data_IF_487009069600
#
_entry.id   IF_487009069600
#
_cell.length_a   1.000
_cell.length_b   1.000
_cell.length_c   1.000
_cell.angle_alpha   90.00
_cell.angle_beta   90.00
_cell.angle_gamma   90.00
#
_symmetry.space_group_name_H-M   'P 1'
#
loop_
_entity.id
_entity.type
_entity.pdbx_description
1 polymer ?
#
# COMPACT_ATOMS: atom_id res chain seq x y z
N UNK A 1 25.41 5.22 -3.02
CA UNK A 1 23.94 5.94 -2.81
C UNK A 1 24.21 6.56 -3.95
N UNK A 2 23.20 5.77 -5.35
CA UNK A 2 23.31 6.35 -6.88
C UNK A 2 21.94 7.63 -6.88
N UNK A 3 22.58 8.97 -7.25
CA UNK A 3 21.70 10.05 -7.16
C UNK A 3 21.00 9.81 -8.53
N UNK A 4 19.27 9.90 -7.95
CA UNK A 4 18.60 9.82 -9.63
C UNK A 4 18.25 10.88 -9.92
N UNK A 5 18.67 10.62 -11.16
CA UNK A 5 18.69 12.50 -12.00
C UNK A 5 17.09 12.88 -12.17
N UNK A 6 16.96 13.81 -12.57
CA UNK A 6 15.20 14.21 -12.69
C UNK A 6 15.05 13.54 -13.50
N UNK A 7 15.40 13.75 -14.69
CA UNK A 7 14.82 12.79 -16.09
C UNK A 7 14.68 11.45 -15.96
N UNK A 8 15.33 10.87 -15.10
CA UNK A 8 14.55 9.24 -14.52
C UNK A 8 13.56 9.34 -13.40
N UNK A 9 13.02 10.01 -12.88
CA UNK A 9 11.68 10.27 -12.53
C UNK A 9 10.82 10.67 -13.57
N UNK A 10 10.85 11.44 -13.85
CA UNK A 10 10.32 12.19 -14.98
C UNK A 10 9.53 10.87 -15.85
N UNK A 11 10.96 10.44 -16.84
CA UNK A 11 10.77 9.38 -17.66
C UNK A 11 9.78 8.20 -17.26
N UNK A 12 9.78 7.60 -15.37
CA UNK A 12 9.29 6.61 -15.34
C UNK A 12 7.53 6.77 -14.26
N UNK A 13 7.44 7.80 -14.72
CA UNK A 13 6.48 8.09 -14.75
C UNK A 13 5.57 8.40 -15.70
N UNK A 14 4.97 7.65 -16.24
CA UNK A 14 3.84 7.30 -17.31
C UNK A 14 2.53 7.71 -16.83
N UNK A 15 2.21 8.62 -17.73
CA UNK A 15 0.36 8.78 -17.85
C UNK A 15 -0.46 7.94 -17.51
N UNK A 16 -1.58 7.98 -16.74
CA UNK A 16 -2.82 6.71 -17.41
C UNK A 16 -3.08 6.37 -18.73
N UNK A 17 -2.96 5.50 -19.07
CA UNK A 17 -4.03 4.69 -20.28
C UNK A 17 -4.97 5.44 -20.15
N UNK A 18 -5.98 5.95 -21.10
CA UNK A 18 -7.13 6.20 -21.35
C UNK A 18 -7.75 4.61 -21.50
N UNK A 19 -8.37 4.14 -20.46
CA UNK A 19 -9.32 2.81 -20.54
C UNK A 19 -10.94 3.34 -20.95
N UNK A 20 -10.97 2.58 -22.69
CA UNK A 20 -11.69 2.82 -23.55
C UNK A 20 -13.33 2.85 -22.30
N UNK A 21 -13.54 3.67 -22.44
CA UNK A 21 -15.02 3.56 -21.71
C UNK A 21 -15.22 3.91 -20.13
N UNK A 22 -13.81 4.23 -19.50
CA UNK A 22 -13.81 4.90 -18.54
C UNK A 22 -13.22 6.22 -18.15
N UNK A 23 -14.40 7.03 -17.58
CA UNK A 23 -13.57 8.57 -17.11
C UNK A 23 -12.35 8.57 -15.55
N UNK A 24 -11.29 8.03 -16.40
CA UNK A 24 -10.08 7.91 -15.32
C UNK A 24 -9.93 9.21 -14.65
N UNK A 25 -9.92 10.08 -15.27
CA UNK A 25 -9.40 11.69 -14.10
C UNK A 25 -10.55 12.02 -13.70
N UNK A 26 -12.09 12.34 -14.39
CA UNK A 26 -13.14 12.55 -13.83
C UNK A 26 -14.10 11.92 -12.51
N UNK A 27 -14.09 10.38 -12.71
CA UNK A 27 -14.41 9.42 -11.95
C UNK A 27 -13.71 9.04 -10.83
N UNK A 28 -12.69 7.93 -11.56
CA UNK A 28 -12.44 7.20 -10.59
C UNK A 28 -11.36 7.42 -9.79
N UNK A 29 -10.27 8.46 -10.36
CA UNK A 29 -8.97 9.08 -9.93
C UNK A 29 -9.56 9.91 -8.53
N UNK A 30 -10.54 10.76 -8.45
CA UNK A 30 -11.15 11.00 -7.54
C UNK A 30 -11.90 10.12 -6.10
N UNK A 31 -12.41 9.42 -6.37
CA UNK A 31 -13.12 7.90 -5.85
C UNK A 31 -11.88 7.56 -5.26
N UNK A 32 -10.93 7.18 -6.14
CA UNK A 32 -9.72 6.28 -5.43
C UNK A 32 -8.99 6.97 -4.52
N UNK A 33 -8.62 8.57 -4.53
CA UNK A 33 -7.67 9.52 -3.62
C UNK A 33 -8.67 9.39 -2.70
N UNK A 34 -9.92 9.82 -2.31
CA UNK A 34 -10.51 9.70 -1.27
C UNK A 34 -10.56 8.51 -0.35
N UNK A 35 -11.17 7.10 -1.36
CA UNK A 35 -10.51 5.90 -0.81
C UNK A 35 -9.57 5.97 0.08
N UNK A 36 -8.38 6.44 -0.59
CA UNK A 36 -7.10 5.93 -0.06
C UNK A 36 -6.90 7.15 1.37
N UNK A 37 -7.20 8.09 0.71
CA UNK A 37 -7.13 9.26 2.30
C UNK A 37 -8.10 8.99 3.25
N UNK A 38 -9.12 8.12 3.25
CA UNK A 38 -10.37 7.48 4.48
C UNK A 38 -9.59 6.26 5.22
N UNK A 39 -8.91 5.33 3.81
CA UNK A 39 -7.72 4.34 4.76
C UNK A 39 -6.91 5.08 5.77
N UNK A 40 -6.31 5.75 5.19
CA UNK A 40 -5.28 6.35 5.83
C UNK A 40 -5.79 7.13 7.32
N UNK A 41 -7.12 7.61 7.20
CA UNK A 41 -7.45 8.14 8.62
C UNK A 41 -7.77 6.89 9.60
N UNK A 42 -8.67 5.53 9.09
CA UNK A 42 -8.95 4.98 9.58
C UNK A 42 -7.88 3.83 9.88
N UNK A 43 -6.92 4.02 9.40
CA UNK A 43 -5.81 2.78 9.77
C UNK A 43 -4.99 3.81 11.36
N UNK A 44 -4.74 4.87 11.44
CA UNK A 44 -4.10 5.76 12.22
C UNK A 44 -5.22 5.71 13.29
N UNK A 45 -6.44 6.04 13.55
CA UNK A 45 -7.57 5.74 14.30
C UNK A 45 -7.31 4.04 14.93
N UNK A 46 -7.79 2.83 13.82
CA UNK A 46 -7.59 1.52 14.58
C UNK A 46 -6.05 1.41 15.14
N UNK A 47 -4.80 2.24 14.81
CA UNK A 47 -3.71 2.15 15.68
C UNK A 47 -3.66 3.00 16.59
N UNK A 48 -4.11 3.77 17.31
CA UNK A 48 -4.47 4.57 18.14
C UNK A 48 -5.02 3.64 19.05
N UNK A 49 -6.94 2.72 18.78
CA UNK A 49 -7.69 1.72 19.99
C UNK A 49 -6.74 0.28 19.99
N UNK A 50 -5.40 0.23 19.22
CA UNK A 50 -4.27 -0.53 19.21
C UNK A 50 -3.57 -0.28 20.61
N UNK A 51 -2.85 0.69 20.32
CA UNK A 51 -1.76 0.75 21.03
C UNK A 51 -2.12 2.53 21.60
N UNK A 52 -2.48 2.79 22.11
CA UNK A 52 -2.83 4.64 22.59
C UNK A 52 -1.48 5.02 23.20
N UNK A 53 -0.13 4.32 23.42
CA UNK A 53 0.82 5.36 23.59
C UNK A 53 1.63 5.25 22.82
N UNK A 54 1.36 5.00 21.38
CA UNK A 54 2.02 5.29 20.12
C UNK A 54 1.81 6.86 19.67
N UNK A 55 0.34 6.97 20.53
CA UNK A 55 0.45 8.48 19.78
C UNK A 55 0.00 8.33 18.11
N UNK A 56 -0.64 7.59 17.28
CA UNK A 56 -0.21 7.94 15.50
C UNK A 56 -1.17 8.81 15.50
N UNK A 57 -1.09 9.85 14.52
CA UNK A 57 -1.34 11.07 14.10
C UNK A 57 -1.29 11.06 12.62
N UNK A 58 -2.36 11.42 12.61
CA UNK A 58 -2.42 12.32 10.96
C UNK A 58 -2.56 13.72 10.89
N UNK A 59 -2.10 14.34 10.20
CA UNK A 59 -2.34 16.17 10.28
C UNK A 59 -2.04 16.75 8.74
N UNK A 60 -3.10 17.90 8.81
CA UNK A 60 -3.00 18.83 7.43
C UNK A 60 -1.74 19.28 7.00
N UNK A 61 -0.57 19.28 6.16
CA UNK A 61 0.71 19.94 5.79
C UNK A 61 0.43 20.26 3.92
N UNK A 62 0.33 21.36 3.99
CA UNK A 62 0.30 22.58 2.82
C UNK A 62 -1.09 21.68 1.99
N UNK A 63 -1.21 21.40 0.77
CA UNK A 63 -2.32 20.85 0.46
C UNK A 63 -2.28 19.11 0.60
N UNK A 64 -1.65 18.64 1.48
CA UNK A 64 -1.62 16.92 1.53
C UNK A 64 -2.00 16.85 3.18
N UNK A 65 -1.29 15.43 3.85
CA UNK A 65 -1.11 14.97 4.71
C UNK A 65 0.16 14.20 5.70
N UNK A 66 0.52 14.83 6.72
CA UNK A 66 1.59 14.15 7.14
C UNK A 66 1.06 13.20 8.07
N UNK A 67 1.51 11.81 8.31
CA UNK A 67 0.99 10.54 8.79
C UNK A 67 2.24 9.99 9.50
N UNK A 68 2.38 9.59 11.27
CA UNK A 68 3.06 9.40 11.87
C UNK A 68 1.94 7.80 12.28
N UNK A 69 2.87 6.82 12.48
CA UNK A 69 2.30 5.12 13.01
C UNK A 69 3.20 4.95 13.62
N UNK A 70 3.98 5.61 14.32
CA UNK A 70 5.60 5.31 15.03
C UNK A 70 6.88 5.51 14.80
N UNK A 71 7.56 4.88 15.53
CA UNK A 71 8.99 4.80 14.89
C UNK A 71 9.26 4.24 14.09
N UNK A 72 10.01 4.17 12.79
CA UNK A 72 10.32 3.16 11.88
C UNK A 72 9.11 2.57 11.22
N UNK A 73 7.77 2.78 11.36
CA UNK A 73 7.18 2.35 10.72
C UNK A 73 6.65 3.45 9.21
N UNK A 74 6.56 1.95 8.55
CA UNK A 74 7.24 2.27 7.29
C UNK A 74 6.13 3.11 6.34
N UNK A 75 4.74 3.47 7.13
CA UNK A 75 3.46 3.09 7.06
C UNK A 75 3.39 5.11 7.25
N UNK A 76 4.65 5.48 8.40
CA UNK A 76 5.00 6.95 8.62
C UNK A 76 5.72 7.82 7.02
N UNK A 77 4.85 8.36 6.84
CA UNK A 77 5.28 8.97 5.43
C UNK A 77 4.17 10.33 4.96
N UNK A 78 4.58 11.33 3.90
CA UNK A 78 3.62 12.35 3.47
C UNK A 78 2.81 12.10 2.88
N UNK A 79 1.43 12.18 2.36
CA UNK A 79 0.85 11.82 1.00
C UNK A 79 0.20 13.39 0.53
N UNK A 80 0.35 13.12 -0.90
CA UNK A 80 -0.90 14.13 -1.59
C UNK A 80 -0.22 15.45 -1.56
N UNK A 81 0.87 15.54 -0.69
CA UNK A 81 1.58 16.59 -0.68
C UNK A 81 1.99 17.39 -1.99
N UNK A 82 1.95 18.68 -2.64
CA UNK A 82 2.18 19.39 -4.17
C UNK A 82 1.42 18.79 -5.23
N UNK A 83 0.72 18.32 -4.76
CA UNK A 83 -0.20 17.80 -5.86
C UNK A 83 -1.79 18.25 -6.50
N UNK A 84 -2.07 19.72 -5.67
CA UNK A 84 -3.09 20.25 -6.02
C UNK A 84 -2.53 21.69 -6.22
N UNK A 85 -1.33 21.98 -5.85
CA UNK A 85 -0.72 23.31 -5.72
C UNK A 85 0.62 23.25 -5.47
N UNK A 86 1.86 24.14 -6.38
CA UNK A 86 2.80 24.21 -5.50
C UNK A 86 3.21 24.73 -4.15
N UNK A 87 4.05 24.17 -3.07
CA UNK A 87 4.28 24.42 -1.93
C UNK A 87 5.51 25.06 -1.88
N UNK A 88 5.46 25.87 -0.81
CA UNK A 88 6.26 26.57 -0.35
C UNK A 88 7.56 25.45 0.55
N UNK A 89 8.83 27.06 -0.02
CA UNK A 89 9.84 26.03 1.43
C UNK A 89 9.64 26.29 2.74
N UNK A 90 8.77 27.14 3.11
CA UNK A 90 8.34 27.09 4.28
C UNK A 90 7.35 26.03 4.96
N UNK A 91 6.39 25.51 4.02
CA UNK A 91 5.30 24.67 3.80
C UNK A 91 5.95 23.50 4.25
N UNK A 92 7.49 23.10 3.40
CA UNK A 92 8.01 21.62 3.31
C UNK A 92 9.32 21.96 4.32
N UNK A 93 9.57 23.30 5.01
CA UNK A 93 10.24 23.01 6.53
C UNK A 93 9.02 22.47 7.74
N UNK A 94 7.69 23.10 7.54
CA UNK A 94 6.80 22.28 8.54
C UNK A 94 6.40 21.27 9.04
N UNK A 95 6.16 20.20 7.74
CA UNK A 95 6.77 18.76 7.01
C UNK A 95 7.79 18.52 7.70
N UNK A 96 9.07 18.79 7.23
CA UNK A 96 10.26 18.29 7.54
C UNK A 96 10.43 18.13 9.45
N UNK A 97 9.57 19.82 10.16
CA UNK A 97 9.68 19.71 11.41
C UNK A 97 9.16 18.68 11.93
N UNK A 98 7.34 18.27 11.42
CA UNK A 98 6.54 17.07 11.80
C UNK A 98 7.24 16.03 12.21
N UNK A 99 8.27 15.09 11.47
CA UNK A 99 8.65 14.19 11.39
C UNK A 99 9.65 13.92 12.30
N UNK A 100 11.06 15.43 12.26
CA UNK A 100 12.03 15.75 12.98
C UNK A 100 11.04 15.53 14.66
N UNK A 101 10.31 16.24 14.91
CA UNK A 101 9.79 15.60 16.29
C UNK A 101 9.07 14.82 16.61
N UNK A 102 8.51 13.90 15.69
CA UNK A 102 8.73 12.58 16.25
C UNK A 102 9.86 11.51 15.94
N UNK A 103 11.13 12.09 15.75
CA UNK A 103 12.02 11.30 15.85
C UNK A 103 11.77 10.22 14.65
N UNK A 104 10.95 10.75 13.29
CA UNK A 104 11.25 9.49 12.55
C UNK A 104 12.03 10.30 10.98
N UNK A 105 12.14 9.26 10.11
CA UNK A 105 12.95 9.93 8.55
C UNK A 105 11.75 10.82 8.31
N UNK A 106 12.02 11.88 7.39
CA UNK A 106 10.94 12.51 6.53
C UNK A 106 11.01 11.43 5.39
N UNK A 107 9.62 11.31 5.19
CA UNK A 107 9.13 10.87 3.87
C UNK A 107 8.32 11.01 2.71
N UNK A 108 8.45 11.40 1.67
CA UNK A 108 7.28 11.86 0.88
C UNK A 108 6.97 11.09 -0.26
N UNK A 109 5.68 11.02 -0.57
CA UNK A 109 5.14 10.18 -1.51
C UNK A 109 4.48 11.08 -2.93
N UNK A 110 5.86 10.92 -3.71
CA UNK A 110 5.55 11.49 -5.24
C UNK A 110 5.13 10.73 -6.21
N UNK A 111 4.68 11.71 -7.23
CA UNK A 111 4.04 10.89 -8.07
C UNK A 111 4.14 11.76 -9.17
N UNK A 112 3.33 11.37 -10.49
CA UNK A 112 3.01 11.95 -11.73
C UNK A 112 2.30 13.26 -11.56
N UNK A 113 1.74 13.30 -10.47
CA UNK A 113 0.41 14.35 -10.14
C UNK A 113 1.70 15.59 -8.84
N UNK A 114 2.26 14.93 -8.88
CA UNK A 114 3.35 15.97 -8.31
C UNK A 114 3.86 17.01 -8.81
N UNK A 115 3.47 18.41 -8.28
CA UNK A 115 4.15 19.52 -9.01
C UNK A 115 5.67 19.88 -9.03
N UNK A 116 6.35 20.15 -10.23
CA UNK A 116 7.39 19.94 -10.72
C UNK A 116 8.87 20.51 -9.46
N UNK A 117 8.01 21.79 -9.27
CA UNK A 117 8.73 22.76 -8.04
C UNK A 117 8.98 22.03 -6.64
N UNK A 118 7.98 21.08 -6.02
CA UNK A 118 8.44 20.26 -5.06
C UNK A 118 9.50 19.30 -5.21
N UNK A 119 9.51 18.43 -6.52
CA UNK A 119 10.66 17.67 -7.05
C UNK A 119 11.85 18.72 -6.89
N UNK A 120 11.96 19.78 -7.53
CA UNK A 120 12.91 20.22 -7.71
C UNK A 120 13.89 20.85 -6.02
N UNK A 121 12.70 20.79 -4.88
CA UNK A 121 13.33 21.50 -3.64
C UNK A 121 13.37 20.11 -3.16
N UNK A 122 12.65 19.00 -2.82
CA UNK A 122 13.45 18.15 -2.72
C UNK A 122 14.57 17.52 -2.81
N UNK A 123 15.01 17.36 -4.14
CA UNK A 123 16.47 16.93 -4.73
C UNK A 123 17.53 18.20 -3.97
N UNK A 124 17.31 19.86 -4.01
CA UNK A 124 17.90 20.26 -3.00
C UNK A 124 18.15 20.53 -1.77
N UNK A 125 17.30 19.64 -1.50
CA UNK A 125 17.36 19.58 0.26
C UNK A 125 18.01 18.13 0.55
N UNK A 126 18.18 17.03 -0.45
CA UNK A 126 19.17 16.16 -0.03
C UNK A 126 17.92 14.37 -0.04
N UNK A 127 17.00 15.01 -0.27
CA UNK A 127 15.80 13.67 -0.79
C UNK A 127 16.95 13.08 -1.50
N UNK A 128 16.35 11.25 -0.90
CA UNK A 128 17.10 10.13 -2.50
C UNK A 128 16.09 9.37 -2.21
N UNK A 129 15.82 8.59 -3.45
CA UNK A 129 14.79 7.30 -3.55
C UNK A 129 14.80 6.18 -2.74
N UNK A 130 14.01 5.99 -2.22
CA UNK A 130 14.47 4.62 -1.26
C UNK A 130 13.11 3.69 -2.07
N UNK A 131 12.21 3.62 -2.30
CA UNK A 131 11.73 2.87 -3.01
C UNK A 131 10.53 3.26 -4.02
N UNK A 132 10.51 2.50 -4.63
CA UNK A 132 9.50 2.84 -5.85
C UNK A 132 8.08 1.71 -6.55
N UNK A 133 7.12 2.48 -6.42
CA UNK A 133 5.97 1.26 -7.27
C UNK A 133 5.24 1.98 -8.17
N UNK A 134 4.32 1.27 -8.07
CA UNK A 134 3.31 1.06 -9.94
C UNK A 134 2.00 0.65 -9.40
N UNK A 135 1.44 1.35 -9.48
CA UNK A 135 0.31 1.29 -8.96
C UNK A 135 -1.16 0.33 -10.10
N UNK A 136 -1.64 -0.20 -10.16
CA UNK A 136 -2.62 -1.40 -11.02
C UNK A 136 -4.01 -1.43 -11.06
N UNK A 137 -4.68 -1.58 -11.93
CA UNK A 137 -6.01 -1.28 -11.93
C UNK A 137 -6.37 -3.00 -12.86
N UNK A 138 -7.60 -3.21 -12.78
CA UNK A 138 -8.22 -3.70 -13.55
C UNK A 138 -9.82 -3.91 -13.46
N UNK A 139 -10.32 -3.32 -14.94
CA UNK A 139 -12.00 -3.68 -14.60
C UNK A 139 -12.25 -5.11 -14.34
N UNK A 140 -13.75 -4.81 -13.35
CA UNK A 140 -14.21 -6.33 -13.40
C UNK A 140 -15.22 -6.60 -13.68
N UNK A 141 -15.91 -6.29 -14.16
CA UNK A 141 -17.18 -6.28 -15.28
C UNK A 141 -16.59 -7.42 -16.86
N UNK A 142 -15.33 -7.37 -17.12
CA UNK A 142 -15.17 -8.68 -18.44
C UNK A 142 -14.28 -9.53 -17.54
N UNK A 143 -14.04 -10.70 -18.04
CA UNK A 143 -13.75 -11.75 -18.14
C UNK A 143 -13.70 -12.90 -16.63
N UNK A 144 -13.87 -14.18 -16.82
CA UNK A 144 -13.57 -15.05 -15.52
C UNK A 144 -12.85 -14.81 -14.72
N UNK A 145 -12.34 -14.91 -13.44
CA UNK A 145 -11.10 -14.87 -12.78
C UNK A 145 -10.94 -16.41 -12.76
N UNK A 146 -10.21 -16.89 -13.49
CA UNK A 146 -9.73 -18.16 -13.85
C UNK A 146 -8.56 -18.69 -12.72
N UNK A 147 -8.71 -18.99 -11.24
CA UNK A 147 -7.38 -19.64 -11.16
C UNK A 147 -7.96 -21.12 -10.22
N UNK A 148 -7.43 -21.95 -10.45
CA UNK A 148 -7.38 -23.20 -10.05
C UNK A 148 -6.10 -23.70 -9.33
N UNK A 149 -6.46 -23.49 -7.87
CA UNK A 149 -5.04 -23.97 -6.55
C UNK A 149 -5.70 -25.06 -6.20
N UNK A 150 -5.64 -26.71 -6.77
CA UNK A 150 -5.81 -27.69 -6.28
C UNK A 150 -6.25 -27.93 -4.47
N UNK A 151 -5.30 -27.72 -3.80
CA UNK A 151 -5.06 -27.94 -2.27
C UNK A 151 -4.90 -26.87 -1.45
N UNK A 152 -5.38 -25.59 -1.59
CA UNK A 152 -5.41 -24.08 -1.30
C UNK A 152 -6.59 -23.85 -0.86
N UNK A 153 -7.02 -23.66 0.39
CA UNK A 153 -8.29 -22.96 0.62
C UNK A 153 -7.87 -21.72 0.81
N UNK A 154 -8.89 -20.68 0.46
CA UNK A 154 -8.89 -18.87 0.45
C UNK A 154 -10.08 -19.02 1.91
N UNK A 155 -10.10 -18.71 2.77
CA UNK A 155 -10.91 -18.54 3.58
C UNK A 155 -10.84 -16.76 3.90
N UNK A 156 -12.34 -16.48 4.28
CA UNK A 156 -12.17 -14.87 4.90
C UNK A 156 -11.74 -15.22 6.35
N UNK A 157 -11.84 -14.03 6.44
CA UNK A 157 -10.60 -13.97 8.37
C UNK A 157 -12.25 -13.27 9.32
N UNK A 158 -12.54 -14.47 10.07
CA UNK A 158 -13.25 -14.22 11.33
C UNK A 158 -12.86 -13.36 12.16
N UNK A 159 -13.14 -12.84 13.21
CA UNK A 159 -12.66 -12.16 14.42
C UNK A 159 -11.33 -12.91 15.49
N UNK A 160 -11.65 -14.30 15.62
CA UNK A 160 -11.11 -14.94 16.26
C UNK A 160 -9.98 -15.32 15.52
N UNK A 161 -9.51 -15.20 14.24
CA UNK A 161 -8.62 -15.62 13.41
C UNK A 161 -7.69 -14.14 12.87
N UNK A 162 -8.39 -13.02 13.45
CA UNK A 162 -7.22 -12.38 13.47
C UNK A 162 -6.04 -12.21 14.15
N UNK A 163 -5.55 -11.98 14.67
CA UNK A 163 -4.24 -12.43 15.58
C UNK A 163 -3.62 -14.08 14.80
N UNK A 164 -4.16 -14.44 14.36
CA UNK A 164 -3.62 -15.82 13.10
C UNK A 164 -3.22 -15.23 11.72
N UNK A 165 -4.06 -14.39 11.38
CA UNK A 165 -4.05 -13.54 10.17
C UNK A 165 -2.61 -12.67 10.32
N UNK A 166 -2.68 -11.60 11.28
CA UNK A 166 -1.66 -10.94 11.67
C UNK A 166 -0.42 -11.00 11.40
N UNK A 167 -0.21 -12.96 11.99
CA UNK A 167 0.97 -13.35 12.43
C UNK A 167 1.59 -13.85 11.13
N UNK A 168 0.51 -14.88 10.40
CA UNK A 168 1.04 -15.14 8.80
C UNK A 168 1.50 -13.85 8.29
N UNK A 169 0.37 -13.23 8.14
CA UNK A 169 0.94 -11.57 7.38
C UNK A 169 1.96 -11.06 7.74
N UNK A 170 2.46 -10.86 9.22
CA UNK A 170 3.93 -10.45 9.23
C UNK A 170 5.01 -11.22 9.31
N UNK A 171 4.94 -12.65 9.25
CA UNK A 171 5.58 -13.78 8.87
C UNK A 171 5.96 -13.92 7.27
N UNK A 172 5.67 -13.37 6.45
CA UNK A 172 5.20 -13.61 5.16
C UNK A 172 5.86 -12.27 4.59
N UNK A 173 5.93 -11.16 5.22
CA UNK A 173 6.73 -9.72 5.19
C UNK A 173 8.51 -9.42 5.78
N UNK A 174 8.51 -10.19 6.78
CA UNK A 174 9.72 -10.37 7.54
C UNK A 174 10.54 -11.43 7.23
N UNK A 175 10.16 -12.69 6.83
CA UNK A 175 10.87 -13.52 6.50
C UNK A 175 11.58 -13.51 5.28
N UNK A 176 12.87 -13.12 5.05
CA UNK A 176 13.51 -13.14 4.04
C UNK A 176 14.23 -14.78 3.82
N UNK A 177 14.21 -15.44 4.65
CA UNK A 177 15.67 -16.52 4.52
C UNK A 177 14.42 -17.54 5.19
N UNK A 178 14.52 -18.96 5.31
CA UNK A 178 14.38 -20.08 6.46
C UNK A 178 14.71 -20.25 7.95
N UNK A 179 15.87 -19.03 8.33
CA UNK A 179 15.91 -18.84 9.40
C UNK A 179 15.51 -17.62 10.32
N UNK A 180 14.58 -16.87 9.88
CA UNK A 180 14.12 -15.73 10.54
C UNK A 180 13.17 -16.07 11.07
N UNK A 181 13.17 -16.33 12.29
CA UNK A 181 12.04 -16.76 13.45
C UNK A 181 10.57 -15.35 13.48
N UNK A 182 9.61 -16.06 13.71
CA UNK A 182 8.16 -14.88 13.83
C UNK A 182 8.34 -13.86 15.53
N UNK A 183 9.51 -14.68 16.06
CA UNK A 183 9.95 -14.36 17.92
C UNK A 183 10.71 -12.58 17.50
N UNK A 184 11.38 -12.55 15.82
CA UNK A 184 12.10 -11.72 15.77
C UNK A 184 11.32 -10.42 15.27
N UNK A 185 10.53 -10.25 15.33
CA UNK A 185 9.43 -9.21 14.60
C UNK A 185 8.79 -8.16 15.72
N UNK A 186 9.26 -6.79 15.82
CA UNK A 186 8.84 -6.13 16.82
C UNK A 186 7.49 -6.54 16.89
N UNK A 187 6.85 -6.16 18.13
CA UNK A 187 5.24 -6.21 18.42
C UNK A 187 4.55 -4.80 17.59
N UNK A 188 5.16 -3.55 17.46
CA UNK A 188 4.40 -2.79 16.73
C UNK A 188 3.97 -3.41 15.27
N UNK A 189 4.86 -4.03 14.72
CA UNK A 189 4.40 -4.48 13.43
C UNK A 189 3.17 -5.03 13.45
N UNK A 190 2.54 -5.56 14.35
CA UNK A 190 1.67 -6.46 14.55
C UNK A 190 0.34 -5.76 14.94
N UNK A 191 0.85 -4.28 15.71
CA UNK A 191 -0.46 -3.49 15.77
C UNK A 191 -0.83 -2.59 14.31
N UNK A 192 0.40 -2.41 13.54
CA UNK A 192 0.39 -1.69 12.69
C UNK A 192 -0.45 -2.82 11.30
N UNK A 193 -0.25 -4.04 11.14
CA UNK A 193 -0.98 -4.77 10.57
C UNK A 193 -2.12 -5.09 11.06
N UNK A 194 -2.54 -4.98 12.56
CA UNK A 194 -4.09 -5.04 12.71
C UNK A 194 -4.74 -4.05 12.19
N UNK A 195 -3.90 -2.66 12.05
CA UNK A 195 -4.66 -1.85 11.72
C UNK A 195 -4.31 -1.47 10.37
N UNK A 196 -3.77 -2.26 9.58
CA UNK A 196 -4.23 -2.02 7.67
C UNK A 196 -4.74 -2.95 7.57
N UNK A 197 -5.37 -4.14 8.26
CA UNK A 197 -6.19 -5.59 7.80
C UNK A 197 -7.44 -5.76 8.86
N UNK A 198 -7.77 -5.12 9.80
CA UNK A 198 -8.72 -5.61 11.11
C UNK A 198 -9.71 -4.43 11.03
N UNK A 199 -9.47 -3.54 9.93
CA UNK A 199 -10.81 -2.26 10.16
C UNK A 199 -11.98 -2.83 9.80
N UNK A 200 -13.13 -2.52 10.28
CA UNK A 200 -14.79 -2.77 10.31
C UNK A 200 -14.97 -2.69 8.60
N UNK A 201 -14.14 -2.22 7.96
CA UNK A 201 -14.50 -1.91 6.18
C UNK A 201 -13.45 -3.02 5.48
N UNK A 202 -12.42 -3.62 6.21
CA UNK A 202 -11.89 -4.30 5.65
C UNK A 202 -12.26 -6.22 5.93
N UNK A 203 -11.58 -6.48 4.38
CA UNK A 203 -11.75 -8.22 4.59
C UNK A 203 -10.78 -8.37 4.34
N UNK A 204 -10.31 -9.28 5.51
CA UNK A 204 -8.71 -10.32 5.30
C UNK A 204 -9.38 -11.62 4.56
N UNK A 205 -8.35 -11.98 4.28
CA UNK A 205 -8.17 -13.13 3.64
C UNK A 205 -6.93 -14.13 4.16
N UNK A 206 -7.13 -15.65 4.81
CA UNK A 206 -6.02 -16.68 5.01
C UNK A 206 -6.03 -17.37 3.90
N UNK A 207 -4.94 -18.13 3.61
CA UNK A 207 -4.68 -19.25 2.61
C UNK A 207 -4.04 -20.22 3.69
N UNK A 208 -4.86 -21.43 3.79
CA UNK A 208 -4.71 -22.84 4.32
C UNK A 208 -4.09 -23.58 3.26
N UNK A 209 -3.12 -24.63 3.61
CA UNK A 209 -2.71 -25.66 3.06
C UNK A 209 -2.25 -26.59 4.29
N UNK A 210 -2.80 -27.83 3.89
CA UNK A 210 -2.35 -28.96 4.66
C UNK A 210 -2.51 -28.36 6.00
N UNK A 211 -3.44 -28.03 6.19
CA UNK A 211 -4.08 -27.24 7.99
C UNK A 211 -2.52 -26.18 8.32
N UNK A 212 -1.80 -25.63 7.39
CA UNK A 212 -1.23 -24.55 8.42
C UNK A 212 -1.86 -22.89 7.19
N UNK A 213 -1.47 -22.16 8.06
CA UNK A 213 -1.60 -20.72 7.12
C UNK A 213 -0.22 -19.97 6.44
N UNK A 214 -0.36 -20.02 5.07
CA UNK A 214 0.82 -19.78 4.36
C UNK A 214 1.15 -18.73 3.82
N UNK A 215 -0.09 -17.73 3.93
CA UNK A 215 0.03 -16.46 3.57
C UNK A 215 -1.77 -15.80 3.46
N UNK A 216 -1.72 -14.42 3.67
CA UNK A 216 -2.85 -13.48 3.80
C UNK A 216 -2.72 -12.21 3.16
N UNK A 217 -4.06 -11.43 3.03
CA UNK A 217 -3.83 -10.25 2.52
C UNK A 217 -5.72 -9.76 2.61
N UNK A 218 -5.82 -8.39 2.27
CA UNK A 218 -6.51 -7.64 3.08
C UNK A 218 -7.74 -7.16 1.20
N UNK A 219 -8.89 -7.22 1.27
CA UNK A 219 -9.94 -6.13 0.30
C UNK A 219 -10.36 -5.14 0.93
N UNK A 220 -10.55 -4.38 0.47
CA UNK A 220 -11.33 -3.32 0.85
C UNK A 220 -12.25 -2.89 -0.24
N UNK A 221 -13.48 -2.63 -0.01
CA UNK A 221 -14.42 -1.79 -1.36
C UNK A 221 -15.58 -0.83 -0.89
N UNK A 222 -15.01 0.63 -1.47
CA UNK A 222 -15.72 1.72 -1.31
C UNK A 222 -15.85 2.25 -2.75
N UNK A 223 -17.06 2.76 -2.52
CA UNK A 223 -17.46 3.75 -3.86
C UNK A 223 -17.17 2.80 -5.07
N UNK A 224 -17.88 1.83 -5.46
CA UNK A 224 -17.19 0.94 -6.40
C UNK A 224 -16.01 0.40 -7.25
N UNK A 225 -14.83 0.59 -6.34
CA UNK A 225 -13.54 0.64 -6.09
C UNK A 225 -13.20 -0.69 -5.48
N UNK A 226 -12.14 -1.58 -5.46
CA UNK A 226 -11.68 -2.42 -4.80
C UNK A 226 -10.53 -2.18 -4.88
N UNK A 227 -9.69 -2.21 -3.35
CA UNK A 227 -8.34 -1.97 -3.14
C UNK A 227 -7.65 -3.77 -2.37
N UNK A 228 -7.04 -3.57 -2.80
CA UNK A 228 -6.11 -5.12 -3.01
C UNK A 228 -5.12 -4.55 -2.33
N UNK A 229 -4.72 -4.96 -0.88
CA UNK A 229 -3.46 -4.64 -0.30
C UNK A 229 -3.05 -5.50 0.32
N UNK A 230 -2.47 -5.65 1.05
CA UNK A 230 -1.34 -5.86 2.60
C UNK A 230 -1.25 -7.30 2.27
N UNK A 231 -0.39 -8.26 0.89
CA UNK A 231 -0.87 -9.38 0.38
C UNK A 231 0.21 -9.80 0.97
N UNK A 232 0.40 -10.86 1.73
CA UNK A 232 1.92 -11.74 1.47
C UNK A 232 1.67 -13.37 1.94
N UNK A 233 2.73 -14.07 1.52
CA UNK A 233 3.28 -15.32 1.49
C UNK A 233 4.14 -15.38 1.99
N UNK A 234 3.99 -16.47 3.74
CA UNK A 234 5.55 -17.32 3.52
C UNK A 234 6.70 -17.67 3.33
N UNK A 235 7.77 -17.43 3.47
CA UNK A 235 9.04 -17.69 2.29
C UNK A 235 8.90 -19.14 2.16
N UNK A 236 8.59 -20.47 2.65
CA UNK A 236 8.45 -21.57 2.55
C UNK A 236 7.40 -21.91 1.53
N UNK A 237 6.86 -21.30 1.18
CA UNK A 237 5.60 -21.27 0.34
C UNK A 237 5.13 -20.20 -0.67
N UNK A 238 6.23 -19.51 -0.73
CA UNK A 238 6.83 -18.71 -2.01
C UNK A 238 6.90 -19.75 -3.60
N UNK A 239 6.28 -18.92 -4.44
CA UNK A 239 6.43 -19.59 -5.76
C UNK A 239 5.58 -21.02 -6.16
N UNK A 240 4.85 -20.95 -5.24
CA UNK A 240 3.93 -21.92 -4.71
C UNK A 240 2.19 -21.62 -5.55
N UNK A 241 1.78 -20.55 -5.77
CA UNK A 241 0.23 -20.18 -6.50
C UNK A 241 -0.14 -19.24 -5.13
N UNK A 242 0.60 -19.18 -3.94
CA UNK A 242 -0.68 -18.47 -3.09
C UNK A 242 -0.87 -17.48 -3.42
N UNK A 243 0.08 -16.53 -3.91
CA UNK A 243 -0.74 -15.26 -4.17
C UNK A 243 -1.72 -15.17 -5.06
N UNK A 244 -1.32 -15.87 -6.11
CA UNK A 244 -2.77 -16.05 -7.15
C UNK A 244 -4.22 -16.26 -6.78
N UNK A 245 -4.11 -17.33 -5.55
CA UNK A 245 -5.16 -17.71 -5.04
C UNK A 245 -5.92 -16.58 -4.53
N UNK A 246 -4.92 -16.38 -3.75
CA UNK A 246 -5.43 -14.52 -3.03
C UNK A 246 -6.15 -13.60 -3.76
N UNK A 247 -5.19 -13.06 -5.13
CA UNK A 247 -5.79 -12.43 -5.60
C UNK A 247 -7.39 -12.79 -6.40
N UNK A 248 -7.27 -14.26 -6.92
CA UNK A 248 -8.56 -14.35 -7.36
C UNK A 248 -9.53 -14.58 -6.64
N UNK A 249 -9.48 -14.64 -5.53
CA UNK A 249 -10.69 -14.86 -4.26
C UNK A 249 -11.20 -13.63 -3.68
N UNK A 250 -10.18 -12.64 -3.78
CA UNK A 250 -10.18 -11.22 -3.47
C UNK A 250 -11.14 -10.44 -4.61
N UNK A 251 -10.75 -10.70 -6.00
CA UNK A 251 -11.31 -10.21 -7.24
C UNK A 251 -12.75 -10.86 -7.45
N UNK A 252 -12.82 -12.31 -7.21
CA UNK A 252 -14.39 -12.69 -6.73
C UNK A 252 -15.10 -12.25 -5.90
N UNK A 253 -14.28 -11.91 -4.39
CA UNK A 253 -15.41 -10.99 -3.62
C UNK A 253 -15.63 -9.76 -3.74
N UNK A 254 -14.39 -8.90 -4.39
CA UNK A 254 -15.11 -7.73 -4.90
C UNK A 254 -15.71 -7.45 -5.87
N UNK A 255 -16.13 -8.09 -6.48
CA UNK A 255 -17.59 -8.27 -7.64
C UNK A 255 -18.38 -8.87 -6.79
N UNK A 256 -18.81 -9.57 -5.94
CA UNK A 256 -19.72 -10.05 -5.24
C UNK A 256 -20.46 -8.59 -4.37
N UNK A 257 -19.72 -7.91 -4.06
CA UNK A 257 -19.37 -6.40 -3.48
C UNK A 257 -19.97 -5.21 -4.26
N UNK A 258 -20.16 -5.62 -5.64
CA UNK A 258 -20.10 -4.56 -6.58
C UNK A 258 -19.66 -3.66 -6.87
N UNK A 259 -18.22 -4.12 -6.82
CA UNK A 259 -17.05 -3.54 -7.54
C UNK A 259 -16.87 -3.29 -8.83
N UNK A 260 -16.90 -2.27 -9.28
CA UNK A 260 -16.59 -2.28 -10.89
C UNK A 260 -14.82 -2.02 -11.58
N UNK A 261 -13.85 -2.03 -10.47
CA UNK A 261 -12.80 -1.95 -10.75
C UNK A 261 -12.04 -2.26 -9.51
N UNK A 262 -11.14 -3.06 -9.81
CA UNK A 262 -9.98 -3.34 -9.11
C UNK A 262 -8.36 -2.78 -8.91
N UNK A 263 -8.30 -1.99 -7.80
CA UNK A 263 -6.38 -1.58 -7.89
C UNK A 263 -5.98 -2.46 -6.90
N UNK A 264 -4.54 -2.17 -7.21
CA UNK A 264 -3.52 -2.74 -6.49
C UNK A 264 -2.40 -2.13 -6.47
N UNK A 265 -1.10 -2.03 -5.38
CA UNK A 265 0.24 -1.94 -5.93
C UNK A 265 1.34 -2.57 -5.86
N UNK A 266 2.17 -2.37 -6.03
CA UNK A 266 3.60 -3.31 -5.79
C UNK A 266 5.07 -2.72 -6.67
N UNK A 267 6.17 -3.39 -6.38
CA UNK A 267 7.28 -2.90 -7.09
C UNK A 267 7.55 -2.61 -8.43
N UNK A 268 7.74 -2.16 -9.17
CA UNK A 268 7.70 -1.95 -10.96
C UNK A 268 8.08 -3.55 -11.24
N UNK A 269 8.79 -4.23 -10.80
CA UNK A 269 9.40 -5.14 -10.92
C UNK A 269 9.17 -6.66 -9.57
N UNK A 270 9.47 -8.21 -9.90
CA UNK A 270 8.81 -8.85 -9.44
C UNK A 270 8.14 -10.11 -9.04
N UNK A 271 7.70 -11.02 -8.08
CA UNK A 271 6.87 -11.89 -8.04
C UNK A 271 5.36 -11.07 -8.02
N UNK A 272 5.02 -9.97 -7.11
CA UNK A 272 4.09 -9.59 -6.96
C UNK A 272 3.27 -8.82 -8.80
N UNK A 273 4.29 -8.37 -8.97
CA UNK A 273 4.03 -7.43 -10.37
C UNK A 273 3.36 -8.26 -11.51
N UNK A 274 4.41 -9.62 -11.49
CA UNK A 274 4.36 -10.26 -12.22
C UNK A 274 3.04 -11.37 -12.57
N UNK A 275 2.35 -11.86 -11.10
CA UNK A 275 0.88 -12.43 -10.32
C UNK A 275 -0.07 -11.21 -10.87
N UNK A 276 0.22 -9.87 -10.94
CA UNK A 276 -1.01 -8.95 -11.23
C UNK A 276 -1.17 -9.12 -12.88
N UNK A 277 -0.02 -8.81 -13.62
CA UNK A 277 -0.27 -9.18 -15.54
C UNK A 277 -0.74 -9.99 -15.54
N UNK A 278 -0.78 -11.50 -15.26
CA UNK A 278 -1.02 -12.36 -15.31
C UNK A 278 -2.60 -12.99 -15.01
N UNK A 279 -3.28 -11.39 -14.18
CA UNK A 279 -4.77 -11.47 -13.93
C UNK A 279 -5.04 -10.29 -14.57
N UNK A 280 -4.08 -9.93 -15.56
CA UNK A 280 -4.92 -8.90 -16.25
C UNK A 280 -4.95 -7.01 -16.19
N UNK A 281 -3.73 -7.02 -14.75
CA UNK A 281 -4.06 -5.70 -14.47
C UNK A 281 -3.02 -5.00 -15.30
N UNK A 282 -3.45 -3.67 -15.38
CA UNK A 282 -2.77 -2.78 -16.29
C UNK A 282 -1.85 -1.72 -15.02
N UNK A 283 -0.76 -1.14 -15.61
CA UNK A 283 -0.18 -0.37 -14.69
C UNK A 283 -0.98 1.27 -14.99
N UNK A 284 -1.16 2.16 -14.17
CA UNK A 284 -1.91 2.79 -14.60
C UNK A 284 -0.89 4.25 -13.84
N UNK A 285 -0.05 4.16 -12.97
CA UNK A 285 0.64 5.21 -12.21
C UNK A 285 1.74 4.75 -11.71
N UNK A 286 2.92 5.20 -11.85
CA UNK A 286 4.07 5.62 -10.95
C UNK A 286 4.38 6.54 -9.73
N UNK A 287 5.14 5.92 -8.97
CA UNK A 287 5.76 6.82 -7.77
C UNK A 287 6.79 6.40 -6.64
N UNK A 288 7.06 7.28 -5.94
CA UNK A 288 8.29 7.30 -5.76
C UNK A 288 8.30 7.89 -4.02
N UNK A 289 9.38 6.86 -3.35
CA UNK A 289 8.84 7.58 -1.68
C UNK A 289 10.42 7.81 -0.90
N UNK A 290 10.33 9.41 -1.35
CA UNK A 290 11.52 9.80 -1.24
C UNK A 290 11.72 10.20 0.01
N UNK A 291 13.01 9.89 0.74
CA UNK A 291 13.53 9.64 2.09
C UNK A 291 14.70 11.01 2.29
N UNK A 292 14.61 11.34 3.36
CA UNK A 292 15.59 12.29 4.27
C UNK A 292 16.05 11.43 5.08
N UNK A 293 17.00 11.10 5.96
CA UNK A 293 17.36 11.05 7.18
C UNK A 293 17.31 12.00 8.19
N UNK A 294 17.12 11.60 9.06
CA UNK A 294 17.08 13.26 10.45
C UNK A 294 18.37 12.49 10.95
N UNK A 295 19.29 14.19 10.78
CA UNK A 295 20.81 14.21 11.53
C UNK A 295 20.65 13.62 13.19
#
# INVERSE_FOLDING_TARGET
>A
MTQVEPDVLQNQLTSPRVVEGWDWNGEIEPKLRAATLRRMFVSTEMLALRDPQLDPIVTPVADGYAVFHGPGAMSSFAREVGTSRPISGKELSTLEQFYTDHICPVRIWVSDHTHSSLLEMLQGRGYAAHSHSVNWFRPLDSDPIHCEHRNMEVLPVAADLYDRWIQTVAAGFFEDHESVSPTTIPTSFFDLFFALGCAPDDQAFLVREHGEYIGGAVLNVADGIAMLRTASTRFAHRNAGVQQALLAARLKCAREQGARIAVSQSLPSGPSAHNLRKLAFQPFRSGCMLEKSIA
#
